data_IF_617606133161
#
_entry.id   IF_617606133161
#
_cell.length_a   1.000
_cell.length_b   1.000
_cell.length_c   1.000
_cell.angle_alpha   90.00
_cell.angle_beta   90.00
_cell.angle_gamma   90.00
#
_symmetry.space_group_name_H-M   'P 1'
#
loop_
_entity.id
_entity.type
_entity.pdbx_description
1 polymer ?
#
# COMPACT_ATOMS: atom_id res chain seq x y z
N UNK A 1 13.72 -0.44 8.46
CA UNK A 1 14.78 -0.37 7.10
C UNK A 1 14.56 1.27 6.77
N UNK A 2 15.97 1.99 7.11
CA UNK A 2 15.33 3.54 7.40
C UNK A 2 16.03 3.79 5.64
N UNK A 3 15.32 4.73 4.66
CA UNK A 3 15.87 5.01 3.24
C UNK A 3 16.41 6.47 3.60
N UNK A 4 17.41 6.58 3.77
CA UNK A 4 18.71 8.07 3.39
C UNK A 4 19.13 8.16 1.69
N UNK A 5 19.04 9.73 1.61
CA UNK A 5 19.49 9.98 0.24
C UNK A 5 19.72 11.68 0.60
N UNK A 6 21.13 11.81 0.22
CA UNK A 6 21.34 13.22 0.13
C UNK A 6 20.68 13.97 1.48
N UNK A 7 21.38 13.35 2.32
CA UNK A 7 20.97 14.05 3.74
C UNK A 7 19.80 14.28 4.05
N UNK A 8 19.04 13.81 3.45
CA UNK A 8 17.56 13.53 3.91
C UNK A 8 17.16 12.74 4.26
N UNK A 9 16.37 11.90 5.74
CA UNK A 9 15.78 10.98 6.10
C UNK A 9 14.07 10.91 5.46
N UNK A 10 14.07 9.70 5.03
CA UNK A 10 12.82 9.56 4.47
C UNK A 10 12.07 8.30 5.36
N UNK A 11 11.09 9.24 6.08
CA UNK A 11 10.47 8.39 6.89
C UNK A 11 9.45 7.61 6.63
N UNK A 12 9.97 6.46 6.34
CA UNK A 12 8.57 5.05 5.86
C UNK A 12 7.92 4.65 6.60
N UNK A 13 6.56 5.78 6.56
CA UNK A 13 4.87 5.55 7.19
C UNK A 13 4.43 4.19 6.66
N UNK A 14 4.53 3.10 7.84
CA UNK A 14 3.93 1.84 7.86
C UNK A 14 2.70 2.11 6.85
N UNK A 15 2.73 1.88 6.24
CA UNK A 15 1.03 1.39 5.59
C UNK A 15 0.34 0.69 6.00
N UNK A 16 -0.44 1.25 7.02
CA UNK A 16 -1.83 0.11 7.81
C UNK A 16 -2.79 -0.33 6.92
N UNK A 17 -2.52 -1.06 6.37
CA UNK A 17 -3.53 -1.75 5.15
C UNK A 17 -4.67 -2.76 5.86
N UNK A 18 -5.93 -2.22 6.52
CA UNK A 18 -6.98 -2.85 6.56
C UNK A 18 -7.68 -3.91 5.85
N UNK A 19 -7.67 -5.43 6.55
CA UNK A 19 -7.65 -6.23 5.27
C UNK A 19 -8.73 -7.14 6.48
N UNK A 20 -9.80 -7.46 5.33
CA UNK A 20 -11.05 -8.27 5.74
C UNK A 20 -10.61 -9.66 4.95
N UNK A 21 -11.96 -10.08 6.22
CA UNK A 21 -11.62 -11.79 5.78
C UNK A 21 -13.04 -11.88 4.97
N UNK A 22 -12.64 -12.63 4.08
CA UNK A 22 -14.11 -13.47 3.42
C UNK A 22 -13.86 -14.79 3.12
N UNK A 23 -14.87 -15.44 3.15
CA UNK A 23 -15.08 -16.79 3.17
C UNK A 23 -15.74 -17.10 1.95
N UNK A 24 -14.58 -17.81 0.84
CA UNK A 24 -14.44 -18.07 -0.26
C UNK A 24 -15.08 -19.67 -0.61
N UNK A 25 -15.30 -20.21 0.11
CA UNK A 25 -15.76 -22.12 0.46
C UNK A 25 -15.48 -22.66 1.31
N UNK A 26 -15.26 -24.15 0.47
CA UNK A 26 -14.99 -25.29 1.21
C UNK A 26 -14.71 -25.66 0.68
N UNK A 27 -13.16 -26.48 1.29
CA UNK A 27 -12.28 -27.37 0.29
C UNK A 27 -12.08 -28.65 1.53
N UNK A 28 -12.44 -29.78 1.39
CA UNK A 28 -12.28 -31.16 1.90
C UNK A 28 -12.58 -30.98 3.31
N UNK A 29 -13.38 -30.49 3.63
CA UNK A 29 -14.29 -29.89 4.99
C UNK A 29 -13.90 -29.01 5.45
N UNK A 30 -12.85 -27.61 5.15
CA UNK A 30 -12.11 -26.80 5.82
C UNK A 30 -12.91 -25.41 5.35
N UNK A 31 -13.36 -24.44 6.24
CA UNK A 31 -13.41 -23.00 5.57
C UNK A 31 -12.10 -22.59 4.64
N UNK A 32 -12.45 -21.50 3.54
CA UNK A 32 -11.39 -21.09 2.58
C UNK A 32 -11.70 -19.89 3.10
N UNK A 33 -10.63 -19.22 3.52
CA UNK A 33 -10.75 -18.04 3.66
C UNK A 33 -9.77 -16.89 2.76
N UNK A 34 -10.19 -15.78 1.92
CA UNK A 34 -9.66 -14.67 1.88
C UNK A 34 -9.18 -13.60 2.12
N UNK A 35 -8.36 -13.07 2.26
CA UNK A 35 -7.56 -11.74 2.96
C UNK A 35 -7.88 -10.77 1.78
N UNK A 36 -8.64 -9.90 1.46
CA UNK A 36 -9.02 -8.80 1.24
C UNK A 36 -8.92 -7.45 1.84
N UNK A 37 -7.65 -6.96 1.20
CA UNK A 37 -7.57 -5.32 1.40
C UNK A 37 -8.85 -4.81 0.80
N UNK A 38 -9.61 -3.69 0.55
CA UNK A 38 -10.41 -3.02 0.05
C UNK A 38 -9.28 -2.23 -1.05
N UNK A 39 -9.86 -1.74 -2.07
CA UNK A 39 -9.53 -1.88 -3.00
C UNK A 39 -9.11 -0.24 -2.81
N UNK A 40 -8.44 0.28 -2.18
CA UNK A 40 -8.45 1.58 -1.72
C UNK A 40 -7.50 2.34 -3.44
N UNK A 41 -8.38 3.83 -3.87
CA UNK A 41 -7.68 4.41 -5.21
C UNK A 41 -6.33 5.04 -4.47
N UNK A 42 -5.31 4.61 -4.95
CA UNK A 42 -4.26 4.83 -5.18
C UNK A 42 -4.22 6.04 -5.10
N UNK A 43 -4.36 7.10 -4.12
CA UNK A 43 -4.37 8.98 -4.43
C UNK A 43 -2.68 8.94 -4.29
N UNK A 44 -2.18 8.86 -6.16
CA UNK A 44 -1.03 9.27 -6.26
C UNK A 44 -0.42 10.59 -5.20
N UNK A 45 0.32 11.24 -4.66
CA UNK A 45 0.24 12.55 -4.20
C UNK A 45 0.91 13.57 -5.49
N UNK A 46 -0.28 14.59 -5.15
CA UNK A 46 -0.50 15.32 -6.23
C UNK A 46 1.38 16.14 -5.90
N UNK A 47 1.89 16.62 -6.61
CA UNK A 47 3.36 17.26 -6.67
C UNK A 47 4.00 16.56 -6.16
N UNK A 48 4.24 15.04 -6.69
CA UNK A 48 5.86 14.82 -6.91
C UNK A 48 6.47 15.82 -7.25
N UNK A 49 7.51 16.41 -6.83
CA UNK A 49 8.32 17.28 -7.39
C UNK A 49 10.03 16.67 -7.81
N UNK A 50 10.05 15.78 -9.02
CA UNK A 50 11.63 15.43 -8.97
C UNK A 50 12.33 16.32 -10.03
N UNK A 51 13.35 16.77 -9.44
CA UNK A 51 14.58 17.61 -9.85
C UNK A 51 13.97 19.03 -10.15
N UNK A 52 13.05 19.48 -9.29
CA UNK A 52 12.32 20.48 -9.71
C UNK A 52 10.68 20.55 -10.45
N UNK A 53 10.63 19.88 -11.22
CA UNK A 53 9.73 19.43 -12.30
C UNK A 53 8.41 18.49 -11.47
N UNK A 54 7.78 19.19 -11.72
CA UNK A 54 6.32 18.67 -11.12
C UNK A 54 6.09 17.02 -12.27
N UNK A 55 5.91 16.17 -11.77
CA UNK A 55 5.68 14.77 -12.20
C UNK A 55 3.64 14.70 -12.67
N UNK A 56 3.59 14.56 -13.59
CA UNK A 56 2.13 14.30 -13.90
C UNK A 56 1.90 13.30 -14.78
N UNK A 57 0.59 12.19 -13.83
CA UNK A 57 0.43 10.84 -14.75
C UNK A 57 -0.68 11.59 -15.91
#
# INVERSE_FOLDING_TARGET
>A
MSLKYRGVNYDVVPAQVAVTEEVIGRYRGAVATRHLAPQIKVSHPKALKYRGAVVRY
#
